data_IF_558766136450
#
_entry.id   IF_558766136450
#
_cell.length_a   1.000
_cell.length_b   1.000
_cell.length_c   1.000
_cell.angle_alpha   90.00
_cell.angle_beta   90.00
_cell.angle_gamma   90.00
#
_symmetry.space_group_name_H-M   'P 1'
#
loop_
_entity.id
_entity.type
_entity.pdbx_description
1 polymer ?
#
# COMPACT_ATOMS: atom_id res chain seq x y z
N UNK A 1 -2.16 1.81 4.39
CA UNK A 1 -2.02 3.32 5.25
C UNK A 1 -2.70 3.95 4.23
N UNK A 2 -3.35 4.97 5.33
CA UNK A 2 -4.11 6.51 4.51
C UNK A 2 -2.78 7.45 3.67
N UNK A 3 -4.17 8.11 3.53
CA UNK A 3 -3.21 9.11 2.42
C UNK A 3 -2.04 9.99 2.69
N UNK A 4 -1.69 9.74 4.18
CA UNK A 4 -0.44 10.69 4.89
C UNK A 4 0.62 9.34 4.53
N UNK A 5 0.67 8.55 3.94
CA UNK A 5 1.82 7.43 3.39
C UNK A 5 2.50 8.43 1.95
N UNK A 6 3.62 8.62 2.37
CA UNK A 6 4.25 8.57 1.12
C UNK A 6 4.85 7.34 0.79
N UNK A 7 4.74 7.02 -0.54
CA UNK A 7 5.00 6.12 -1.10
C UNK A 7 6.30 6.16 -2.12
N UNK A 8 6.34 7.24 -2.74
CA UNK A 8 7.55 7.70 -3.75
C UNK A 8 8.78 7.85 -2.71
N UNK A 9 8.28 8.80 -1.30
CA UNK A 9 9.71 8.36 -0.54
C UNK A 9 10.09 7.32 -0.13
N UNK A 10 8.93 6.15 -0.03
CA UNK A 10 9.83 4.79 0.67
C UNK A 10 10.21 4.33 -0.88
N UNK A 11 9.84 4.23 -2.55
CA UNK A 11 10.48 4.00 -3.28
C UNK A 11 11.82 4.72 -3.96
N UNK A 12 11.96 6.02 -3.75
CA UNK A 12 12.85 6.65 -4.16
C UNK A 12 14.01 6.71 -3.29
N UNK A 13 13.81 6.61 -2.16
CA UNK A 13 15.03 7.19 -0.96
C UNK A 13 15.04 5.91 0.32
N UNK A 14 14.54 5.02 0.56
CA UNK A 14 14.17 4.20 1.27
C UNK A 14 14.27 2.74 1.03
N UNK A 15 14.52 2.21 -0.50
CA UNK A 15 14.59 1.21 -1.32
C UNK A 15 14.99 0.27 -0.86
N UNK A 16 16.29 0.57 -0.63
CA UNK A 16 17.14 -0.74 0.45
C UNK A 16 16.26 -1.32 1.72
N UNK A 17 15.87 -0.11 2.12
CA UNK A 17 14.75 -1.34 3.57
C UNK A 17 13.66 -2.30 3.15
N UNK A 18 13.41 -2.38 1.72
CA UNK A 18 12.81 -3.52 0.83
C UNK A 18 11.03 -3.20 2.02
N UNK A 19 10.29 -2.10 2.00
CA UNK A 19 9.74 -1.84 2.69
C UNK A 19 8.20 -2.12 1.95
N UNK A 20 7.57 -3.02 2.38
CA UNK A 20 6.16 -3.69 2.03
C UNK A 20 5.20 -2.49 2.23
N UNK A 21 4.82 -1.82 1.86
CA UNK A 21 3.45 -0.67 1.59
C UNK A 21 2.41 -0.45 0.78
N UNK A 22 0.91 0.05 1.64
CA UNK A 22 0.08 0.40 0.59
C UNK A 22 -0.48 1.69 0.89
N UNK A 23 -0.84 2.75 -0.12
CA UNK A 23 -1.82 4.00 -0.12
C UNK A 23 -2.91 3.62 -0.28
N UNK A 24 -3.98 3.96 0.34
CA UNK A 24 -5.55 4.56 0.10
C UNK A 24 -5.83 6.12 0.48
N UNK A 25 -6.37 6.80 -0.22
CA UNK A 25 -6.88 7.90 0.04
C UNK A 25 -8.43 7.85 0.04
N UNK A 26 -9.29 9.26 0.76
CA UNK A 26 -10.14 9.18 1.29
C UNK A 26 -10.48 8.34 1.76
N UNK A 27 -9.99 7.47 2.67
CA UNK A 27 -10.65 6.92 4.23
C UNK A 27 -10.00 7.60 5.20
N UNK A 28 -11.15 6.98 6.11
CA UNK A 28 -11.27 7.64 7.51
C UNK A 28 -11.16 6.55 8.67
N UNK A 29 -11.78 5.48 8.19
CA UNK A 29 -11.56 4.42 9.25
C UNK A 29 -10.33 3.18 9.16
N UNK A 30 -10.29 2.21 9.76
CA UNK A 30 -10.11 0.98 9.24
C UNK A 30 -10.51 -0.11 8.13
N UNK A 31 -12.17 0.15 8.42
CA UNK A 31 -13.00 -0.81 7.61
C UNK A 31 -12.87 -0.41 5.80
N UNK A 32 -13.07 1.44 6.24
CA UNK A 32 -12.91 2.15 4.81
C UNK A 32 -11.40 1.95 4.28
N UNK A 33 -10.48 1.45 4.76
CA UNK A 33 -9.50 1.56 4.41
C UNK A 33 -8.91 -0.03 3.86
N UNK A 34 -9.61 -1.15 4.41
CA UNK A 34 -9.79 -2.13 3.98
C UNK A 34 -10.39 -2.41 2.87
N UNK A 35 -11.44 -1.69 2.90
CA UNK A 35 -12.40 -1.57 1.45
C UNK A 35 -11.90 -0.95 0.30
N UNK A 36 -11.29 0.08 0.88
CA UNK A 36 -11.00 0.92 -0.49
C UNK A 36 -9.97 0.17 -1.24
N UNK A 37 -9.64 0.63 -2.86
CA UNK A 37 -8.84 0.35 -3.87
C UNK A 37 -7.82 1.14 -3.39
N UNK A 38 -6.34 0.50 -3.53
CA UNK A 38 -5.50 1.13 -3.15
C UNK A 38 -4.68 1.49 -4.59
N UNK A 39 -4.40 3.39 -4.12
CA UNK A 39 -3.99 4.34 -4.95
C UNK A 39 -2.59 3.89 -5.36
N UNK A 40 -1.73 4.28 -4.62
CA UNK A 40 -0.32 3.21 -4.87
C UNK A 40 0.40 1.99 -3.82
N UNK A 41 0.92 1.93 -4.24
CA UNK A 41 1.90 0.90 -3.66
C UNK A 41 3.61 0.56 -3.91
N UNK A 42 4.30 0.33 -2.67
CA UNK A 42 5.48 0.19 -2.88
C UNK A 42 6.47 -1.00 -3.77
N UNK A 43 7.37 -0.97 -4.08
CA UNK A 43 8.12 -1.48 -5.32
C UNK A 43 8.05 -3.39 -5.01
N UNK A 44 8.37 -3.33 -3.60
CA UNK A 44 8.54 -4.44 -2.94
C UNK A 44 6.78 -5.19 -2.44
N UNK A 45 6.24 -4.05 -2.45
CA UNK A 45 4.75 -4.65 -2.59
C UNK A 45 4.00 -5.46 -4.13
N UNK A 46 5.10 -4.77 -4.98
CA UNK A 46 4.17 -5.00 -6.37
C UNK A 46 4.81 -6.81 -6.24
N UNK A 47 6.16 -6.70 -6.26
CA UNK A 47 6.84 -8.13 -6.39
C UNK A 47 5.86 -9.25 -5.63
N UNK A 48 4.90 -8.73 -4.65
CA UNK A 48 4.27 -9.59 -3.70
C UNK A 48 2.98 -10.25 -5.06
N UNK A 49 3.03 -8.95 -5.78
CA UNK A 49 1.44 -8.96 -6.37
C UNK A 49 0.72 -8.37 -5.90
N UNK A 50 1.21 -7.27 -4.91
CA UNK A 50 -0.30 -6.74 -4.39
C UNK A 50 0.11 -5.27 -5.21
N UNK A 51 -0.76 -4.77 -6.09
CA UNK A 51 -0.96 -3.75 -7.08
C UNK A 51 -2.16 -2.65 -6.81
N UNK A 52 -1.91 -1.44 -7.90
CA UNK A 52 -3.03 -0.63 -7.51
C UNK A 52 -4.17 -0.60 -7.89
N UNK A 53 -5.36 -0.28 -7.10
CA UNK A 53 -7.07 -0.79 -8.01
C UNK A 53 -7.20 -2.38 -6.62
N UNK A 54 -6.15 -2.79 -6.51
CA UNK A 54 -6.41 -4.07 -5.56
C UNK A 54 -7.36 -3.51 -3.69
N UNK A 55 -8.04 -4.36 -3.75
CA UNK A 55 -8.64 -3.65 -1.97
C UNK A 55 -7.60 -4.31 -1.18
N UNK A 56 -7.40 -3.28 -0.07
CA UNK A 56 -7.06 -3.24 1.18
C UNK A 56 -6.83 -4.69 1.77
N UNK A 57 -7.77 -5.29 1.71
CA UNK A 57 -7.92 -6.58 2.55
C UNK A 57 -7.31 -7.85 1.78
N UNK A 58 -7.27 -7.62 0.71
CA UNK A 58 -6.25 -8.54 -0.52
C UNK A 58 -4.96 -8.62 -0.34
N UNK A 59 -4.97 -7.19 0.07
CA UNK A 59 -2.85 -7.29 -0.23
C UNK A 59 -2.72 -7.47 1.13
N UNK A 60 -3.33 -7.10 2.28
CA UNK A 60 -2.51 -7.52 3.34
C UNK A 60 -2.53 -8.97 4.19
N UNK A 61 -2.98 -9.76 3.17
CA UNK A 61 -2.93 -11.43 2.96
C UNK A 61 -1.64 -11.66 2.29
N UNK A 62 -0.82 -10.55 1.69
CA UNK A 62 -0.06 -11.25 0.85
C UNK A 62 1.10 -10.35 1.20
N UNK A 63 0.85 -9.58 2.11
CA UNK A 63 2.13 -9.15 2.96
C UNK A 63 2.77 -9.95 4.16
N UNK A 64 3.78 -10.44 3.99
CA UNK A 64 4.46 -11.72 4.40
C UNK A 64 6.34 -11.37 4.52
#
# INVERSE_FOLDING_TARGET
MCGALDVGLLNERLKDRHIIAARATGVRTIEELLDAPLEMVTYEAEQLGIVPGMKGRDAVLKMR
#
